data_IF_303313632095
#
_entry.id   IF_303313632095
#
_cell.length_a   1.000
_cell.length_b   1.000
_cell.length_c   1.000
_cell.angle_alpha   90.00
_cell.angle_beta   90.00
_cell.angle_gamma   90.00
#
_symmetry.space_group_name_H-M   'P 1'
#
loop_
_entity.id
_entity.type
_entity.pdbx_description
1 polymer ?
#
# COMPACT_ATOMS: atom_id res chain seq x y z
N UNK A 1 29.66 30.89 14.03
CA UNK A 1 29.63 30.41 12.65
C UNK A 1 28.00 29.42 13.52
N UNK A 2 27.09 29.46 12.71
CA UNK A 2 26.04 29.26 12.65
C UNK A 2 25.41 27.65 12.89
N UNK A 3 25.29 26.87 13.70
CA UNK A 3 24.28 25.63 14.12
C UNK A 3 23.29 25.83 14.25
N UNK A 4 22.73 24.73 13.91
CA UNK A 4 20.89 24.71 14.17
C UNK A 4 21.05 23.16 15.37
N UNK A 5 20.48 23.60 16.18
CA UNK A 5 20.35 22.67 17.07
C UNK A 5 18.78 22.26 17.54
N UNK A 6 18.53 20.87 18.14
CA UNK A 6 17.29 20.61 18.26
C UNK A 6 15.98 21.83 19.16
N UNK A 7 17.14 22.44 19.73
CA UNK A 7 16.72 23.13 21.26
C UNK A 7 16.49 24.79 20.72
N UNK A 8 17.41 25.50 19.17
CA UNK A 8 17.41 26.56 18.95
C UNK A 8 18.64 26.36 17.96
N UNK A 9 19.44 28.35 17.70
CA UNK A 9 20.42 28.19 17.01
C UNK A 9 21.57 28.62 17.87
N UNK A 10 22.61 27.60 17.69
CA UNK A 10 23.69 28.36 18.62
C UNK A 10 25.02 28.58 17.49
N UNK A 11 25.61 30.16 18.00
CA UNK A 11 26.27 30.76 17.31
C UNK A 11 27.83 30.56 17.46
N UNK A 12 28.44 29.46 18.46
CA UNK A 12 29.44 29.28 19.39
C UNK A 12 29.78 29.91 20.53
N UNK A 13 28.59 31.51 20.64
CA UNK A 13 29.23 31.75 22.33
C UNK A 13 27.51 31.62 22.82
N UNK A 14 26.47 32.28 22.00
CA UNK A 14 25.37 32.20 22.74
C UNK A 14 24.20 31.30 21.55
N UNK A 15 23.51 31.05 22.81
CA UNK A 15 22.06 30.09 22.23
C UNK A 15 20.71 30.82 22.41
N UNK A 16 20.28 30.89 21.44
CA UNK A 16 18.94 31.77 21.10
C UNK A 16 18.11 30.70 20.75
N UNK A 17 17.02 29.97 21.97
CA UNK A 17 15.92 29.65 22.21
C UNK A 17 15.42 29.34 21.18
N UNK A 18 14.55 28.33 20.33
CA UNK A 18 13.49 28.18 19.76
C UNK A 18 12.04 28.46 20.46
N UNK A 19 11.14 29.61 20.18
CA UNK A 19 9.98 29.45 20.18
C UNK A 19 9.16 28.19 20.53
N UNK A 20 9.44 27.32 18.74
CA UNK A 20 8.76 25.78 18.71
C UNK A 20 9.67 24.48 18.78
N UNK A 21 9.84 24.30 19.60
CA UNK A 21 11.15 22.87 19.48
C UNK A 21 10.90 21.82 18.35
N UNK A 22 9.57 21.66 18.33
CA UNK A 22 9.05 21.00 17.14
C UNK A 22 9.82 21.25 16.19
N UNK A 23 9.42 22.84 15.10
CA UNK A 23 9.99 23.20 14.39
C UNK A 23 11.46 23.10 14.45
N UNK A 24 12.41 23.19 15.01
CA UNK A 24 13.66 23.58 15.29
C UNK A 24 13.77 21.93 15.44
N UNK A 25 13.62 20.87 15.76
CA UNK A 25 13.68 19.56 15.81
C UNK A 25 13.53 18.92 14.42
N UNK A 26 12.71 19.18 13.82
CA UNK A 26 12.77 19.50 12.02
C UNK A 26 13.68 19.93 11.19
N UNK A 27 14.07 21.13 11.66
CA UNK A 27 15.31 21.86 11.16
C UNK A 27 16.34 21.85 11.62
N UNK A 28 17.20 20.50 12.21
CA UNK A 28 18.06 20.10 13.10
C UNK A 28 19.34 20.39 11.98
N UNK A 29 19.26 20.33 11.19
CA UNK A 29 20.27 20.29 9.83
C UNK A 29 21.85 20.95 9.59
N UNK A 30 22.67 20.22 9.66
CA UNK A 30 23.70 21.28 9.52
C UNK A 30 24.82 20.01 8.66
N UNK A 31 25.31 20.95 7.70
CA UNK A 31 26.77 20.45 6.70
C UNK A 31 27.47 20.05 6.73
N UNK A 32 27.89 19.92 8.45
CA UNK A 32 29.35 19.53 8.88
C UNK A 32 28.80 18.73 10.41
N UNK A 33 29.84 17.50 10.60
CA UNK A 33 30.12 17.12 12.51
C UNK A 33 29.86 18.20 13.27
N UNK A 34 29.13 18.21 13.91
CA UNK A 34 29.46 19.26 15.09
C UNK A 34 30.23 19.31 15.73
N UNK A 35 31.54 20.42 16.07
CA UNK A 35 32.68 20.49 16.55
C UNK A 35 32.51 20.35 18.25
N UNK A 36 31.33 19.97 18.63
CA UNK A 36 30.81 19.88 20.64
C UNK A 36 29.92 18.76 20.40
N UNK A 37 29.67 18.77 21.62
CA UNK A 37 28.31 17.84 22.27
C UNK A 37 27.13 18.53 22.28
N UNK A 38 26.14 18.11 21.59
CA UNK A 38 24.43 18.86 21.51
C UNK A 38 24.48 18.77 22.87
N UNK A 39 24.63 17.85 23.56
CA UNK A 39 24.00 17.30 25.10
C UNK A 39 24.41 18.04 26.03
N UNK A 40 25.80 18.59 25.94
CA UNK A 40 26.00 19.90 26.59
C UNK A 40 25.78 20.72 26.84
N UNK A 41 26.26 21.34 25.43
CA UNK A 41 25.21 22.75 25.33
C UNK A 41 23.88 22.78 26.04
N UNK A 42 23.46 21.62 25.20
CA UNK A 42 21.42 21.64 25.48
C UNK A 42 21.21 21.83 27.01
N UNK A 43 22.48 21.00 27.72
CA UNK A 43 22.13 21.26 29.54
C UNK A 43 22.56 22.27 30.16
N UNK A 44 23.09 23.42 29.09
CA UNK A 44 23.57 24.46 29.76
C UNK A 44 22.45 25.26 29.66
N UNK A 45 21.53 24.84 28.64
CA UNK A 45 20.47 25.57 28.33
C UNK A 45 19.24 25.62 28.54
N UNK A 46 18.79 24.45 28.91
CA UNK A 46 17.86 23.66 29.12
C UNK A 46 17.78 22.81 30.64
N UNK A 47 18.92 23.35 31.19
CA UNK A 47 18.90 22.40 32.67
C UNK A 47 18.82 20.69 32.39
N UNK A 48 18.45 20.62 33.75
CA UNK A 48 18.13 19.22 34.35
C UNK A 48 17.23 18.36 33.23
N UNK A 49 16.10 19.48 32.90
CA UNK A 49 14.99 19.01 32.31
C UNK A 49 15.42 18.82 30.50
N UNK A 50 16.85 19.07 29.96
CA UNK A 50 16.79 18.57 29.08
C UNK A 50 16.41 17.50 28.39
N UNK A 51 17.02 16.41 28.93
CA UNK A 51 16.18 14.96 28.12
C UNK A 51 14.88 14.37 28.12
N UNK A 52 14.35 15.48 29.08
CA UNK A 52 12.92 14.99 29.21
C UNK A 52 12.11 16.10 27.50
N UNK A 53 12.46 17.19 28.00
CA UNK A 53 12.21 17.55 27.09
C UNK A 53 12.21 17.49 25.80
N UNK A 54 13.25 17.11 25.35
CA UNK A 54 13.78 16.33 23.69
C UNK A 54 13.14 15.16 24.17
N UNK A 55 12.57 14.30 24.62
CA UNK A 55 11.95 13.15 24.81
C UNK A 55 10.87 13.53 24.28
N UNK A 56 9.93 14.73 25.35
CA UNK A 56 8.93 15.26 24.69
C UNK A 56 8.51 15.96 23.48
N UNK A 57 9.70 16.39 22.85
CA UNK A 57 9.87 16.87 21.51
C UNK A 57 9.72 15.81 20.13
N UNK A 58 10.13 14.95 20.46
CA UNK A 58 10.69 14.24 19.83
C UNK A 58 9.77 12.97 19.70
N UNK A 59 8.73 12.83 20.35
CA UNK A 59 7.20 11.95 20.42
C UNK A 59 6.56 12.82 20.05
N UNK A 60 6.22 13.98 19.84
CA UNK A 60 5.18 14.95 19.55
C UNK A 60 5.66 15.34 18.06
N UNK A 61 6.67 15.13 17.21
CA UNK A 61 7.05 15.13 16.29
C UNK A 61 6.83 13.99 15.68
N UNK A 62 7.65 13.01 16.08
CA UNK A 62 6.81 11.67 15.47
C UNK A 62 5.57 11.00 15.21
N UNK A 63 4.82 11.24 16.78
CA UNK A 63 3.29 11.56 16.29
C UNK A 63 2.48 12.01 15.37
N UNK A 64 2.91 12.93 15.18
CA UNK A 64 2.58 14.33 14.09
C UNK A 64 2.81 13.40 12.70
N UNK A 65 4.52 12.92 12.37
CA UNK A 65 5.09 12.85 11.27
C UNK A 65 3.80 11.43 11.16
N UNK A 66 3.50 10.23 12.31
CA UNK A 66 2.59 9.05 12.27
C UNK A 66 1.28 9.24 11.34
N UNK A 67 0.85 10.57 12.12
CA UNK A 67 -0.43 10.84 11.43
C UNK A 67 -0.74 11.51 10.14
N UNK A 68 0.49 11.84 9.84
CA UNK A 68 0.11 12.40 8.41
C UNK A 68 0.36 11.26 7.54
N UNK A 69 0.99 10.55 7.76
CA UNK A 69 1.43 9.43 7.24
C UNK A 69 0.28 8.33 7.20
N UNK A 70 -0.30 8.43 8.12
CA UNK A 70 -1.94 7.21 8.36
C UNK A 70 -3.25 8.29 7.58
N UNK A 71 -2.82 9.50 7.62
CA UNK A 71 -3.82 10.26 6.71
C UNK A 71 -3.87 10.72 5.29
N UNK A 72 -2.86 9.77 4.24
CA UNK A 72 -2.72 9.30 3.22
C UNK A 72 -3.51 8.74 2.83
N UNK A 73 -4.40 9.06 1.25
CA UNK A 73 -5.40 8.47 0.90
C UNK A 73 -5.01 7.12 0.28
N UNK A 74 -4.10 6.94 0.11
CA UNK A 74 -3.17 5.33 -0.34
C UNK A 74 -3.77 4.33 0.93
N UNK A 75 -2.95 4.58 2.10
CA UNK A 75 -3.71 4.19 3.13
C UNK A 75 -4.86 3.75 3.62
N UNK A 76 -5.80 4.86 3.70
CA UNK A 76 -7.60 4.44 3.71
C UNK A 76 -7.65 3.37 2.37
N UNK A 77 -6.90 3.62 1.40
CA UNK A 77 -7.20 2.41 0.35
C UNK A 77 -7.01 1.01 0.92
N UNK A 78 -5.88 1.17 1.57
CA UNK A 78 -5.39 -0.42 1.82
C UNK A 78 -6.14 -0.73 2.90
N UNK A 79 -6.82 -0.20 3.70
CA UNK A 79 -7.14 -0.61 5.09
C UNK A 79 -9.28 -1.08 5.07
N UNK A 80 -9.44 0.06 3.42
CA UNK A 80 -10.61 -0.36 2.92
C UNK A 80 -10.65 -2.16 2.25
N UNK A 81 -9.37 -2.12 1.48
CA UNK A 81 -9.58 -3.64 1.36
C UNK A 81 -9.69 -4.32 2.25
N UNK A 82 -8.74 -4.34 2.95
CA UNK A 82 -8.44 -5.60 4.54
C UNK A 82 -9.95 -5.90 4.59
N UNK A 83 -10.68 -4.56 5.24
CA UNK A 83 -11.90 -4.67 5.67
C UNK A 83 -12.87 -5.11 4.80
N UNK A 84 -12.59 -5.23 3.42
CA UNK A 84 -13.56 -5.91 2.64
C UNK A 84 -13.30 -7.65 2.38
N UNK A 85 -11.74 -7.99 2.90
CA UNK A 85 -11.69 -9.35 3.01
C UNK A 85 -12.23 -10.13 3.83
N UNK A 86 -11.53 -9.09 5.37
CA UNK A 86 -12.52 -9.56 6.32
C UNK A 86 -14.18 -9.92 6.43
N UNK A 87 -15.00 -8.65 5.67
CA UNK A 87 -16.38 -8.87 5.61
C UNK A 87 -16.61 -10.09 4.43
N UNK A 88 -16.11 -10.52 3.47
CA UNK A 88 -16.04 -11.56 2.30
C UNK A 88 -15.49 -12.62 3.66
N UNK A 89 -14.29 -13.13 4.04
CA UNK A 89 -14.47 -13.92 5.02
C UNK A 89 -15.78 -14.39 6.05
N UNK A 90 -15.88 -13.27 6.83
CA UNK A 90 -17.05 -13.20 7.88
C UNK A 90 -18.15 -13.91 7.10
N UNK A 91 -19.00 -13.27 5.71
CA UNK A 91 -20.14 -13.84 4.95
C UNK A 91 -19.92 -14.95 4.34
N UNK A 92 -18.51 -15.48 4.33
CA UNK A 92 -18.58 -17.02 4.11
C UNK A 92 -18.52 -17.64 5.24
N UNK A 93 -18.27 -17.39 6.38
CA UNK A 93 -18.36 -18.06 7.24
C UNK A 93 -19.59 -18.52 8.31
N UNK A 94 -20.27 -16.90 8.27
CA UNK A 94 -21.78 -17.16 8.49
C UNK A 94 -23.06 -17.81 7.78
N UNK A 95 -22.93 -17.96 6.68
CA UNK A 95 -23.55 -18.38 5.29
C UNK A 95 -23.04 -19.97 5.90
N UNK A 96 -22.04 -20.69 6.31
CA UNK A 96 -21.62 -21.95 6.55
C UNK A 96 -22.66 -22.48 7.88
N UNK A 97 -22.52 -21.16 8.97
CA UNK A 97 -23.06 -21.83 9.90
C UNK A 97 -24.65 -21.49 10.18
N UNK A 98 -25.09 -20.89 9.04
CA UNK A 98 -26.33 -20.27 9.01
C UNK A 98 -26.88 -21.90 8.53
N UNK A 99 -25.94 -22.02 7.14
CA UNK A 99 -26.58 -23.72 6.72
C UNK A 99 -26.46 -24.73 7.57
N UNK A 100 -25.77 -24.97 8.39
CA UNK A 100 -25.28 -26.00 9.47
C UNK A 100 -26.95 -25.63 10.54
N UNK A 101 -27.00 -24.74 10.61
CA UNK A 101 -28.56 -24.44 11.64
C UNK A 101 -29.76 -24.69 11.24
N UNK A 102 -29.91 -24.43 9.72
CA UNK A 102 -30.86 -24.58 8.72
C UNK A 102 -31.07 -26.56 8.37
N UNK A 103 -29.74 -26.99 8.37
CA UNK A 103 -30.09 -28.71 8.21
C UNK A 103 -30.61 -28.97 9.64
N UNK A 104 -30.71 -28.01 10.74
CA UNK A 104 -31.12 -28.93 12.16
C UNK A 104 -32.66 -28.78 12.03
N UNK A 105 -33.15 -27.07 12.01
CA UNK A 105 -33.83 -26.73 12.28
C UNK A 105 -34.35 -25.41 11.35
N UNK A 106 -35.22 -24.92 10.97
CA UNK A 106 -35.76 -23.94 10.16
C UNK A 106 -36.50 -23.24 11.44
N UNK A 107 -36.26 -21.59 11.96
CA UNK A 107 -36.84 -21.05 12.76
C UNK A 107 -36.39 -19.65 13.04
N UNK A 108 -37.50 -18.56 13.62
CA UNK A 108 -37.28 -16.73 13.80
C UNK A 108 -36.11 -16.68 13.70
N UNK A 109 -34.68 -17.69 14.25
CA UNK A 109 -33.29 -17.06 14.56
C UNK A 109 -32.87 -17.42 12.80
N UNK A 110 -32.85 -18.41 12.18
CA UNK A 110 -32.42 -18.41 11.08
C UNK A 110 -33.09 -17.14 10.08
N UNK A 111 -33.95 -17.07 9.71
CA UNK A 111 -34.54 -15.33 9.16
C UNK A 111 -33.68 -14.00 9.78
N UNK A 112 -33.48 -14.18 10.80
CA UNK A 112 -32.58 -12.93 11.53
C UNK A 112 -31.23 -13.02 11.02
N UNK A 113 -30.32 -14.48 11.15
CA UNK A 113 -29.12 -14.45 10.64
C UNK A 113 -29.10 -14.47 8.90
N UNK A 114 -30.02 -14.90 7.96
CA UNK A 114 -29.82 -14.61 6.76
C UNK A 114 -30.21 -12.52 6.55
N UNK A 115 -31.07 -12.12 7.31
CA UNK A 115 -31.06 -10.62 7.69
C UNK A 115 -29.67 -10.20 7.60
N UNK A 116 -29.21 -10.73 8.45
CA UNK A 116 -27.57 -9.79 9.03
C UNK A 116 -26.76 -10.37 7.42
N UNK A 117 -26.78 -11.34 7.40
CA UNK A 117 -25.78 -11.54 6.47
C UNK A 117 -26.03 -10.60 5.17
N UNK A 118 -27.42 -10.40 4.93
CA UNK A 118 -27.71 -9.52 3.78
C UNK A 118 -27.34 -7.93 4.10
N UNK A 119 -27.17 -7.45 5.25
CA UNK A 119 -27.10 -6.09 5.31
C UNK A 119 -25.20 -6.15 5.40
N UNK A 120 -24.67 -7.34 6.11
CA UNK A 120 -23.19 -7.70 6.20
C UNK A 120 -22.82 -7.16 4.32
N UNK A 121 -23.32 -7.83 3.38
CA UNK A 121 -23.18 -7.97 1.71
C UNK A 121 -23.55 -6.29 1.16
N UNK A 122 -24.18 -5.88 2.15
CA UNK A 122 -24.82 -4.56 1.83
C UNK A 122 -23.48 -3.47 1.74
N UNK A 123 -22.61 -3.97 3.04
CA UNK A 123 -21.80 -3.10 3.63
C UNK A 123 -20.52 -3.32 2.49
N UNK A 124 -20.55 -4.47 1.89
CA UNK A 124 -19.72 -4.96 1.44
C UNK A 124 -19.38 -4.17 0.18
N UNK A 125 -20.65 -4.18 -0.18
CA UNK A 125 -20.70 -3.13 -1.37
C UNK A 125 -20.47 -1.77 -1.55
N UNK A 126 -20.93 -0.92 -0.43
CA UNK A 126 -20.41 0.20 -0.26
C UNK A 126 -19.00 0.21 -0.42
N UNK A 127 -17.90 -0.61 0.75
CA UNK A 127 -16.79 -0.57 0.70
C UNK A 127 -16.00 -0.75 -0.24
N UNK A 128 -16.62 -1.72 -1.42
CA UNK A 128 -16.30 -1.86 -2.80
C UNK A 128 -16.55 -0.60 -3.64
N UNK A 129 -17.41 0.22 -4.00
CA UNK A 129 -17.72 1.82 -3.94
C UNK A 129 -16.49 2.73 -3.97
N UNK A 130 -16.48 2.73 -2.26
CA UNK A 130 -15.44 3.41 -1.62
C UNK A 130 -14.22 2.99 -2.44
N UNK A 131 -13.86 2.03 -2.35
CA UNK A 131 -12.20 1.90 -2.83
C UNK A 131 -12.53 1.88 -4.51
N UNK A 132 -13.25 1.78 -5.18
CA UNK A 132 -13.55 2.26 -6.57
C UNK A 132 -13.21 3.99 -6.94
N UNK A 133 -13.96 5.05 -5.95
CA UNK A 133 -13.91 5.98 -6.12
C UNK A 133 -12.67 7.15 -5.27
N UNK A 134 -12.23 6.51 -4.18
CA UNK A 134 -10.75 6.86 -3.89
C UNK A 134 -9.80 6.67 -4.68
N UNK A 135 -9.13 4.78 -5.63
CA UNK A 135 -8.46 4.62 -6.73
C UNK A 135 -8.49 5.52 -7.47
N UNK A 136 -9.77 6.13 -8.44
CA UNK A 136 -9.58 7.10 -9.53
C UNK A 136 -9.01 8.17 -9.38
N UNK A 137 -9.55 8.42 -8.26
CA UNK A 137 -8.69 9.96 -7.61
C UNK A 137 -7.12 9.68 -7.35
N UNK A 138 -6.49 8.76 -6.86
CA UNK A 138 -5.43 8.45 -6.24
C UNK A 138 -4.32 7.40 -7.17
N UNK A 139 -4.94 6.69 -7.87
CA UNK A 139 -4.06 5.94 -9.11
C UNK A 139 -4.97 5.95 -10.42
N UNK A 140 -5.57 6.72 -10.94
CA UNK A 140 -6.91 6.67 -12.16
C UNK A 140 -5.38 5.95 -13.41
N UNK A 141 -4.06 6.11 -13.61
CA UNK A 141 -3.71 5.09 -14.50
C UNK A 141 -3.93 3.68 -14.15
N UNK A 142 -3.46 3.23 -13.16
CA UNK A 142 -3.67 2.06 -12.46
C UNK A 142 -5.05 1.31 -12.78
N UNK A 143 -5.85 2.45 -12.33
CA UNK A 143 -7.40 1.94 -12.52
C UNK A 143 -7.74 2.01 -14.04
N UNK A 144 -7.16 2.74 -14.79
CA UNK A 144 -7.75 2.64 -16.14
C UNK A 144 -6.85 1.14 -16.74
N UNK A 145 -5.58 0.98 -16.45
CA UNK A 145 -5.39 -0.28 -16.69
C UNK A 145 -5.71 -1.82 -16.60
N UNK A 146 -5.90 -1.59 -15.06
CA UNK A 146 -6.42 -3.03 -14.54
C UNK A 146 -8.10 -2.96 -13.80
N UNK A 147 -8.62 -1.72 -13.51
CA UNK A 147 -9.92 -1.87 -12.63
C UNK A 147 -9.44 -1.30 -11.37
N UNK A 148 -10.18 -0.78 -10.68
CA UNK A 148 -10.07 0.12 -9.00
C UNK A 148 -9.70 -1.21 -8.36
N UNK A 149 -10.58 -2.10 -8.48
CA UNK A 149 -10.43 -3.97 -7.59
C UNK A 149 -9.35 -4.25 -7.76
N UNK A 150 -8.31 -4.69 -9.07
CA UNK A 150 -7.56 -5.29 -9.13
C UNK A 150 -6.02 -4.01 -8.61
N UNK A 151 -6.10 -2.87 -8.88
CA UNK A 151 -5.47 -2.04 -8.59
C UNK A 151 -5.32 -1.89 -7.07
N UNK A 152 -6.09 -1.38 -6.80
CA UNK A 152 -6.55 -1.67 -5.09
C UNK A 152 -5.64 -2.76 -4.08
N UNK A 153 -5.57 -3.96 -4.69
CA UNK A 153 -5.32 -4.87 -4.44
C UNK A 153 -3.73 -5.09 -4.54
N UNK A 154 -3.02 -4.55 -5.38
CA UNK A 154 -1.91 -4.25 -5.61
C UNK A 154 -1.42 -3.41 -4.68
N UNK A 155 -1.67 -2.18 -4.44
CA UNK A 155 -1.59 -1.41 -3.53
C UNK A 155 -1.39 -2.01 -2.05
N UNK A 156 -2.74 -2.81 -2.08
CA UNK A 156 -2.65 -3.42 -0.38
C UNK A 156 -1.71 -4.06 -0.46
N UNK A 157 -1.09 -5.41 -1.11
CA UNK A 157 0.11 -5.78 -1.50
C UNK A 157 1.06 -5.59 -1.42
N UNK A 158 1.68 -4.58 -1.94
CA UNK A 158 2.35 -3.62 -1.66
C UNK A 158 3.15 -2.63 -0.37
N UNK A 159 1.61 -2.17 0.15
CA UNK A 159 1.38 -1.73 1.07
C UNK A 159 1.69 -0.06 1.52
N UNK A 160 1.86 0.44 0.61
CA UNK A 160 1.50 1.87 0.20
C UNK A 160 1.80 2.00 -1.48
N UNK A 161 1.23 3.18 -2.56
CA UNK A 161 2.20 3.63 -3.67
C UNK A 161 3.66 3.89 -3.45
N UNK A 162 4.17 4.64 -2.22
CA UNK A 162 5.72 4.57 -2.10
C UNK A 162 6.14 3.53 -2.78
N UNK A 163 5.89 2.11 -1.84
CA UNK A 163 6.59 0.97 -1.95
C UNK A 163 6.21 0.62 -3.28
N UNK A 164 5.08 0.75 -3.36
CA UNK A 164 4.74 -0.74 -5.04
C UNK A 164 4.90 0.27 -6.39
N UNK A 165 5.41 1.69 -6.02
CA UNK A 165 6.63 2.52 -7.07
C UNK A 165 7.76 1.71 -7.54
N UNK A 166 8.15 1.39 -6.15
CA UNK A 166 9.73 1.21 -6.10
C UNK A 166 9.78 -0.66 -6.33
N UNK A 167 8.75 -1.07 -6.63
CA UNK A 167 8.43 -2.15 -7.24
C UNK A 167 9.34 -2.82 -9.01
N UNK A 168 9.68 -3.66 -8.94
CA UNK A 168 10.09 -3.78 -10.39
C UNK A 168 8.90 -4.57 -11.36
N UNK A 169 8.56 -5.10 -12.60
CA UNK A 169 7.50 -5.19 -12.86
C UNK A 169 7.53 -6.67 -13.13
N UNK A 170 8.57 -7.23 -12.67
CA UNK A 170 8.83 -8.67 -12.69
C UNK A 170 8.21 -8.93 -11.12
N UNK A 171 8.31 -8.30 -10.04
CA UNK A 171 7.58 -8.49 -8.93
C UNK A 171 6.57 -7.99 -9.19
N UNK A 172 5.35 -7.31 -9.81
CA UNK A 172 4.42 -6.54 -10.05
C UNK A 172 3.26 -7.93 -10.81
N UNK A 173 4.28 -8.55 -11.62
CA UNK A 173 3.97 -9.45 -12.67
C UNK A 173 3.32 -10.58 -11.54
N UNK A 174 3.65 -10.66 -10.15
CA UNK A 174 3.87 -12.31 -9.23
C UNK A 174 3.29 -11.89 -8.08
N UNK A 175 2.64 -10.62 -7.68
CA UNK A 175 2.40 -10.13 -6.72
C UNK A 175 0.78 -11.30 -6.30
N UNK A 176 0.62 -11.75 -5.01
CA UNK A 176 -0.63 -12.72 -4.77
C UNK A 176 0.03 -14.04 -5.29
N UNK A 177 0.78 -14.13 -5.74
CA UNK A 177 1.64 -15.57 -6.42
C UNK A 177 2.14 -15.91 -4.91
N UNK A 178 2.50 -15.32 -3.96
CA UNK A 178 3.97 -15.33 -3.42
C UNK A 178 4.06 -16.52 -2.59
N UNK A 179 2.99 -17.24 -2.26
CA UNK A 179 2.84 -19.30 -1.81
C UNK A 179 3.55 -20.01 -2.86
N UNK A 180 3.11 -20.07 -4.36
CA UNK A 180 3.61 -21.01 -5.03
C UNK A 180 4.69 -20.37 -5.43
N UNK A 181 5.20 -19.18 -5.14
CA UNK A 181 6.86 -18.62 -5.72
C UNK A 181 7.59 -19.36 -4.90
N UNK A 182 7.06 -18.76 -3.86
CA UNK A 182 8.19 -19.65 -2.44
C UNK A 182 8.45 -20.90 -2.45
N UNK A 183 6.71 -22.02 -3.52
CA UNK A 183 7.13 -23.09 -3.17
C UNK A 183 8.13 -23.58 -4.39
N UNK A 184 8.29 -22.84 -5.72
CA UNK A 184 8.88 -23.31 -6.49
C UNK A 184 10.52 -23.18 -5.92
N UNK A 185 10.43 -21.93 -5.54
CA UNK A 185 12.31 -21.67 -5.23
C UNK A 185 12.44 -22.53 -4.14
N UNK A 186 11.62 -23.06 -3.06
CA UNK A 186 12.25 -24.03 -2.28
C UNK A 186 12.34 -25.22 -2.91
N UNK A 187 11.70 -26.11 -4.00
CA UNK A 187 12.31 -27.18 -4.60
C UNK A 187 13.64 -26.80 -5.52
N UNK A 188 13.44 -25.79 -6.24
CA UNK A 188 14.74 -25.19 -7.07
C UNK A 188 16.10 -25.22 -6.07
N UNK A 189 15.75 -25.25 -4.84
CA UNK A 189 17.37 -24.89 -4.01
C UNK A 189 17.62 -26.72 -3.68
N UNK A 190 16.80 -27.45 -4.12
CA UNK A 190 16.92 -29.09 -3.49
C UNK A 190 17.23 -29.80 -4.84
N UNK A 191 17.07 -29.04 -5.76
CA UNK A 191 17.85 -29.21 -7.14
C UNK A 191 16.57 -30.02 -8.36
N UNK A 192 15.66 -29.72 -7.62
CA UNK A 192 14.06 -30.27 -8.14
C UNK A 192 13.48 -29.57 -9.26
N UNK A 193 13.43 -29.82 -10.50
CA UNK A 193 12.30 -28.54 -11.33
C UNK A 193 11.40 -28.29 -10.90
N UNK A 194 11.48 -27.03 -10.76
CA UNK A 194 9.97 -26.41 -10.37
C UNK A 194 9.40 -25.42 -11.53
N UNK A 195 8.08 -25.03 -11.53
CA UNK A 195 7.40 -24.46 -12.34
C UNK A 195 7.17 -22.81 -11.70
N UNK A 196 7.84 -21.82 -12.32
CA UNK A 196 7.61 -20.61 -11.74
C UNK A 196 6.15 -19.57 -12.16
N UNK A 197 5.45 -19.59 -11.18
CA UNK A 197 3.95 -18.90 -11.72
C UNK A 197 4.35 -17.69 -12.30
N UNK A 198 3.62 -17.87 -13.15
CA UNK A 198 3.67 -16.52 -14.74
C UNK A 198 2.72 -15.01 -14.34
N UNK A 199 2.14 -15.55 -13.48
CA UNK A 199 1.17 -14.01 -13.50
C UNK A 199 0.61 -14.49 -11.59
N UNK A 200 0.29 -13.32 -11.03
CA UNK A 200 -0.16 -13.51 -10.03
C UNK A 200 -2.13 -12.58 -9.76
N UNK A 201 -2.06 -11.76 -8.84
CA UNK A 201 -3.31 -11.31 -8.67
C UNK A 201 -3.80 -10.54 -10.36
N UNK A 202 -2.87 -10.28 -11.01
CA UNK A 202 -2.92 -9.50 -12.28
C UNK A 202 -3.28 -10.71 -13.63
N UNK A 203 -3.76 -11.52 -13.00
CA UNK A 203 -4.26 -12.46 -13.55
C UNK A 203 -5.53 -12.20 -13.91
N UNK A 204 -6.30 -11.63 -13.14
CA UNK A 204 -7.86 -11.90 -13.19
C UNK A 204 -8.49 -10.86 -14.51
N UNK A 205 -7.11 -9.93 -14.91
CA UNK A 205 -7.28 -9.11 -16.63
C UNK A 205 -8.03 -9.24 -17.51
N UNK A 206 -8.82 -9.35 -18.47
CA UNK A 206 -9.61 -9.73 -19.08
C UNK A 206 -8.39 -10.19 -19.86
N UNK A 207 -7.14 -9.11 -20.41
CA UNK A 207 -6.73 -9.62 -21.43
C UNK A 207 -5.68 -10.69 -21.28
N UNK A 208 -5.42 -10.68 -19.75
CA UNK A 208 -4.87 -12.50 -19.64
C UNK A 208 -5.56 -13.53 -19.35
N UNK A 209 -6.80 -13.38 -19.15
CA UNK A 209 -7.84 -14.55 -18.59
C UNK A 209 -8.37 -15.38 -20.04
N UNK A 210 -8.83 -14.68 -20.95
CA UNK A 210 -8.79 -15.04 -22.01
C UNK A 210 -8.09 -15.45 -23.11
N UNK A 211 -6.87 -14.84 -22.98
CA UNK A 211 -5.74 -16.03 -24.04
C UNK A 211 -5.10 -17.48 -23.49
N UNK A 212 -4.74 -18.19 -24.89
CA UNK A 212 -4.29 -19.38 -24.37
C UNK A 212 -3.32 -19.46 -23.32
N UNK A 213 -3.18 -20.27 -22.56
CA UNK A 213 -2.16 -20.81 -21.88
C UNK A 213 -0.68 -20.28 -21.55
N UNK A 214 0.21 -20.45 -23.18
CA UNK A 214 1.11 -20.61 -23.71
C UNK A 214 1.37 -18.97 -23.43
N UNK A 215 0.59 -17.80 -23.68
CA UNK A 215 0.44 -16.91 -24.36
C UNK A 215 0.07 -15.48 -22.93
N UNK A 216 -0.38 -16.36 -22.18
CA UNK A 216 -0.96 -15.56 -20.65
C UNK A 216 0.49 -14.91 -19.97
N UNK A 217 1.58 -15.81 -20.03
CA UNK A 217 2.66 -14.84 -19.24
C UNK A 217 3.43 -14.53 -20.48
N UNK A 218 3.42 -13.81 -21.68
CA UNK A 218 3.65 -12.95 -22.48
C UNK A 218 3.30 -11.53 -22.25
N UNK A 219 1.82 -11.50 -22.41
CA UNK A 219 0.37 -10.85 -21.65
C UNK A 219 0.88 -9.71 -20.37
N UNK A 220 1.03 -10.76 -19.30
CA UNK A 220 1.67 -11.01 -17.79
C UNK A 220 2.79 -9.81 -17.76
N UNK A 221 3.91 -10.44 -18.55
CA UNK A 221 4.57 -9.89 -18.14
C UNK A 221 4.78 -8.24 -18.74
N UNK A 222 4.38 -7.87 -20.25
CA UNK A 222 3.87 -6.59 -20.47
C UNK A 222 2.95 -5.93 -19.75
N UNK A 223 1.49 -6.28 -19.42
CA UNK A 223 0.69 -5.50 -18.66
C UNK A 223 1.45 -5.31 -17.47
N UNK A 224 2.35 -5.79 -16.55
CA UNK A 224 3.21 -5.71 -15.11
C UNK A 224 4.49 -4.46 -15.54
N UNK A 225 4.60 -4.33 -16.68
CA UNK A 225 5.84 -3.30 -17.18
C UNK A 225 4.80 -2.19 -17.64
N UNK A 226 3.79 -1.94 -18.00
CA UNK A 226 3.18 -0.69 -17.95
C UNK A 226 2.26 -0.64 -16.62
N UNK A 227 2.03 -0.99 -15.96
CA UNK A 227 1.69 -0.81 -14.28
C UNK A 227 2.51 -0.45 -14.03
N UNK A 228 3.85 -1.06 -13.51
CA UNK A 228 5.07 -0.36 -12.91
C UNK A 228 4.97 1.33 -13.62
N UNK A 229 4.76 1.18 -14.56
CA UNK A 229 5.06 3.20 -15.32
C UNK A 229 3.98 3.60 -14.58
N UNK A 230 2.50 3.27 -14.94
CA UNK A 230 1.13 3.75 -14.84
C UNK A 230 1.52 4.42 -13.03
N UNK A 231 1.95 3.62 -12.14
CA UNK A 231 2.25 3.69 -11.05
C UNK A 231 3.16 4.85 -10.57
N UNK A 232 3.75 4.68 -11.18
CA UNK A 232 5.10 6.03 -11.26
C UNK A 232 4.49 7.45 -11.29
N UNK A 233 3.12 7.33 -12.85
CA UNK A 233 2.30 7.97 -13.37
C UNK A 233 1.50 8.72 -12.09
N UNK A 234 0.99 7.99 -11.59
CA UNK A 234 0.00 8.30 -10.66
C UNK A 234 0.80 8.71 -9.18
N UNK A 235 1.58 8.30 -8.81
CA UNK A 235 2.38 8.85 -8.17
C UNK A 235 3.36 10.39 -7.77
N UNK A 236 3.62 10.48 -9.14
CA UNK A 236 3.99 11.69 -9.39
C UNK A 236 4.03 12.83 -9.88
N UNK A 237 2.63 12.35 -10.83
CA UNK A 237 2.02 12.92 -11.88
C UNK A 237 0.68 13.58 -11.18
N UNK A 238 0.35 12.08 -11.03
CA UNK A 238 -1.50 11.95 -11.25
C UNK A 238 -2.48 12.94 -11.86
N UNK A 239 -2.13 12.49 -13.21
CA UNK A 239 -2.68 12.75 -14.96
C UNK A 239 -2.67 11.31 -15.53
N UNK A 240 -3.74 11.58 -15.92
CA UNK A 240 -4.04 10.23 -17.03
C UNK A 240 -3.31 10.40 -18.69
N UNK A 241 -2.44 8.95 -18.50
CA UNK A 241 -1.93 8.84 -20.06
C UNK A 241 -2.78 7.78 -20.62
N UNK A 242 -3.53 8.14 -21.55
CA UNK A 242 -4.21 7.32 -22.50
C UNK A 242 -3.58 5.94 -23.14
N UNK A 243 -2.18 6.67 -23.26
CA UNK A 243 -1.24 5.81 -24.52
C UNK A 243 -0.88 4.86 -23.14
N UNK A 244 -0.65 4.24 -22.47
CA UNK A 244 -0.58 3.56 -21.70
C UNK A 244 -1.87 2.20 -21.83
N UNK A 245 -2.97 2.61 -21.82
CA UNK A 245 -4.32 1.70 -22.15
C UNK A 245 -4.10 0.75 -23.24
N UNK A 246 -3.83 1.95 -24.62
CA UNK A 246 -3.43 1.87 -25.78
C UNK A 246 -2.72 0.86 -26.10
N UNK A 247 -1.36 0.71 -25.77
CA UNK A 247 -0.21 -0.18 -25.42
C UNK A 247 -0.58 -1.57 -25.08
N UNK A 248 -1.42 -1.17 -24.03
CA UNK A 248 -1.71 -2.85 -23.89
C UNK A 248 -3.28 -3.53 -24.63
N UNK A 249 -4.04 -2.73 -24.99
CA UNK A 249 -4.56 -3.17 -26.59
C UNK A 249 -4.10 -4.05 -27.90
N UNK A 250 -3.16 -3.38 -27.83
CA UNK A 250 -2.62 -3.33 -29.11
C UNK A 250 -1.68 -4.26 -28.93
N UNK A 251 -0.84 -4.51 -27.80
CA UNK A 251 -0.43 -5.85 -27.38
C UNK A 251 -1.39 -6.95 -27.09
N UNK A 252 -2.00 -7.34 -26.54
CA UNK A 252 -3.77 -8.19 -26.38
C UNK A 252 -4.16 -8.53 -28.10
N UNK A 253 -4.25 -7.80 -28.77
CA UNK A 253 -4.37 -7.94 -30.06
C UNK A 253 -3.46 -8.79 -31.13
N UNK A 254 -2.10 -8.40 -30.95
CA UNK A 254 -1.30 -8.86 -31.23
C UNK A 254 -1.16 -10.60 -30.72
N UNK A 255 -1.53 -10.81 -30.13
CA UNK A 255 -0.99 -11.84 -29.27
C UNK A 255 -2.25 -12.98 -29.66
N UNK A 256 -3.46 -12.48 -29.24
CA UNK A 256 -4.83 -13.41 -29.92
C UNK A 256 -5.00 -13.32 -30.98
N UNK A 257 -4.24 -12.84 -32.29
CA UNK A 257 -3.74 -13.09 -33.86
C UNK A 257 -2.87 -14.36 -34.22
N UNK A 258 -1.53 -14.18 -33.78
CA UNK A 258 -0.58 -14.74 -33.64
C UNK A 258 -0.81 -16.44 -33.06
#
# INVERSE_FOLDING_TARGET
MRYNLWFGVYDGKEIKLSENFEESFLKAENPSPLPFNVSEVGAKALGKDYYRILRKTALAVSEKMVEKELRREDRYVVALVKALEEIDESINMLNEKLEDIRAVKESEITEKFEKKIRELRELRRDVEREIEEVMEKIAPNMTELVGAKVAAKLLERAGSMERLVRLPASKIQVIGAEKSLYKAFARMKKGKKAKIPKHGIIFLHPFIRTLPKAKRGKMARFLAAKLAIAAKIDYFRGEIDESLYESIRRRYEELRRK
#
